data_IF_413028305226
#
_entry.id   IF_413028305226
#
_cell.length_a   1.000
_cell.length_b   1.000
_cell.length_c   1.000
_cell.angle_alpha   90.00
_cell.angle_beta   90.00
_cell.angle_gamma   90.00
#
_symmetry.space_group_name_H-M   'P 1'
#
loop_
_entity.id
_entity.type
_entity.pdbx_description
1 polymer ?
#
# COMPACT_ATOMS: atom_id res chain seq x y z
N UNK A 1 27.72 -10.99 -4.01
CA UNK A 1 26.55 -10.03 -3.77
C UNK A 1 26.88 -8.40 -3.67
N UNK A 2 25.78 -7.52 -4.42
CA UNK A 2 25.42 -6.45 -5.30
C UNK A 2 24.23 -6.15 -3.63
N UNK A 3 24.73 -5.24 -3.04
CA UNK A 3 23.84 -4.04 -2.16
C UNK A 3 22.73 -3.51 -2.71
N UNK A 4 21.11 -3.77 -2.61
CA UNK A 4 20.46 -2.58 -3.51
C UNK A 4 19.72 -2.19 -2.73
N UNK A 5 19.28 -0.61 -2.16
CA UNK A 5 18.68 0.22 -1.64
C UNK A 5 17.92 0.81 -2.55
N UNK A 6 17.04 0.75 -3.41
CA UNK A 6 15.91 1.11 -4.13
C UNK A 6 14.87 0.59 -3.66
N UNK A 7 13.93 1.81 -3.62
CA UNK A 7 12.89 1.78 -2.49
C UNK A 7 11.64 0.68 -3.59
N UNK A 8 11.47 0.04 -4.31
CA UNK A 8 10.98 -0.38 -5.39
C UNK A 8 11.21 -0.40 -7.08
N UNK A 9 11.52 -1.98 -7.13
CA UNK A 9 11.04 -2.99 -6.53
C UNK A 9 12.84 -3.13 -5.69
N UNK A 10 12.00 -3.28 -4.39
CA UNK A 10 13.42 -3.53 -3.32
C UNK A 10 13.66 -5.04 -3.13
N UNK A 11 14.96 -5.32 -2.58
CA UNK A 11 15.38 -6.31 -1.87
C UNK A 11 14.52 -7.15 -1.03
N UNK A 12 14.60 -8.55 -1.56
CA UNK A 12 13.39 -9.59 -0.62
C UNK A 12 14.74 -10.11 -0.10
N UNK A 13 14.30 -11.61 1.08
CA UNK A 13 15.54 -12.15 1.74
C UNK A 13 15.70 -13.61 0.67
N UNK A 14 16.64 -13.56 0.88
CA UNK A 14 17.41 -14.68 -0.37
C UNK A 14 16.63 -16.22 0.30
N UNK A 15 16.14 -16.36 1.47
CA UNK A 15 15.26 -17.40 1.87
C UNK A 15 14.13 -17.42 0.49
N UNK A 16 12.93 -16.39 0.66
CA UNK A 16 11.89 -16.11 -0.02
C UNK A 16 12.38 -16.31 -1.49
N UNK A 17 13.55 -15.69 -1.69
CA UNK A 17 13.49 -15.89 -3.39
C UNK A 17 13.82 -17.53 -3.45
N UNK A 18 14.43 -17.91 -3.00
CA UNK A 18 14.74 -19.49 -3.13
C UNK A 18 13.50 -20.61 -2.84
N UNK A 19 12.19 -20.15 -1.44
CA UNK A 19 11.05 -20.60 -1.82
C UNK A 19 10.00 -20.36 -3.34
N UNK A 20 10.57 -19.08 -3.08
CA UNK A 20 9.90 -18.80 -4.69
C UNK A 20 10.30 -19.20 -5.70
N UNK A 21 11.46 -19.74 -6.09
CA UNK A 21 11.71 -20.07 -7.36
C UNK A 21 11.46 -22.18 -7.28
N UNK A 22 11.87 -22.35 -6.17
CA UNK A 22 11.25 -23.88 -5.59
C UNK A 22 9.74 -23.99 -6.03
N UNK A 23 8.76 -23.14 -5.80
CA UNK A 23 7.75 -23.10 -6.36
C UNK A 23 6.98 -22.92 -7.89
N UNK A 24 7.20 -21.97 -8.10
CA UNK A 24 7.94 -21.92 -10.00
C UNK A 24 8.12 -23.26 -10.55
N UNK A 25 8.65 -24.00 -9.87
CA UNK A 25 9.35 -25.86 -10.11
C UNK A 25 8.01 -26.46 -10.13
N UNK A 26 7.85 -26.55 -8.75
CA UNK A 26 7.04 -27.57 -8.37
C UNK A 26 6.57 -26.82 -7.01
N UNK A 27 5.38 -26.75 -7.18
CA UNK A 27 4.45 -25.85 -5.73
C UNK A 27 4.04 -27.07 -5.06
N UNK A 28 4.43 -27.44 -3.35
CA UNK A 28 4.46 -27.91 -2.67
C UNK A 28 4.38 -29.70 -3.16
N UNK A 29 5.59 -29.98 -3.91
CA UNK A 29 5.24 -31.31 -4.64
C UNK A 29 3.78 -31.89 -5.41
N UNK A 30 3.27 -30.73 -5.75
CA UNK A 30 2.11 -30.99 -6.50
C UNK A 30 2.27 -31.53 -7.96
N UNK A 31 3.26 -31.90 -8.56
CA UNK A 31 4.13 -31.34 -9.76
C UNK A 31 3.42 -30.27 -10.60
N UNK A 32 2.98 -29.27 -9.91
CA UNK A 32 2.62 -28.13 -10.80
C UNK A 32 3.36 -26.75 -10.48
N UNK A 33 3.34 -26.49 -11.36
CA UNK A 33 4.12 -24.69 -10.86
C UNK A 33 3.17 -23.86 -10.20
N UNK A 34 3.30 -22.83 -9.03
CA UNK A 34 2.43 -21.67 -8.42
C UNK A 34 1.73 -21.06 -9.37
N UNK A 35 2.94 -20.75 -10.40
CA UNK A 35 2.26 -20.03 -11.95
C UNK A 35 0.90 -20.73 -12.54
N UNK A 36 0.99 -22.24 -12.49
CA UNK A 36 -0.54 -22.59 -13.57
C UNK A 36 -1.02 -23.17 -12.35
N UNK A 37 -1.33 -22.58 -11.07
CA UNK A 37 -2.36 -23.30 -10.15
C UNK A 37 -3.44 -21.99 -10.23
N UNK A 38 -4.48 -22.66 -10.33
CA UNK A 38 -6.32 -21.58 -10.26
C UNK A 38 -6.07 -21.07 -8.79
N UNK A 39 -6.61 -19.43 -9.37
CA UNK A 39 -6.85 -19.48 -7.79
C UNK A 39 -8.03 -19.50 -7.25
N UNK A 40 -8.69 -20.73 -7.31
CA UNK A 40 -9.86 -21.34 -7.41
C UNK A 40 -9.78 -22.60 -6.62
N UNK A 41 -8.32 -23.15 -6.21
CA UNK A 41 -7.71 -24.35 -5.74
C UNK A 41 -7.69 -23.90 -3.97
N UNK A 42 -7.89 -25.35 -3.59
CA UNK A 42 -7.63 -25.42 -2.05
C UNK A 42 -6.25 -25.35 -1.72
N UNK A 43 -5.20 -25.26 -2.54
CA UNK A 43 -3.71 -25.33 -2.82
C UNK A 43 -3.49 -23.31 -2.80
N UNK A 44 -4.60 -22.57 -3.57
CA UNK A 44 -3.99 -20.74 -3.57
C UNK A 44 -5.10 -20.89 -2.03
N UNK A 45 -6.19 -21.18 -1.61
CA UNK A 45 -6.71 -20.92 -0.83
C UNK A 45 -5.77 -21.17 0.33
N UNK A 46 -5.03 -21.60 0.78
CA UNK A 46 -4.41 -21.99 2.39
C UNK A 46 -3.18 -21.24 2.00
N UNK A 47 -2.86 -20.38 0.88
CA UNK A 47 -1.56 -19.56 0.56
C UNK A 47 -2.51 -18.00 1.30
N UNK A 48 -3.67 -17.84 0.77
CA UNK A 48 -4.24 -16.74 1.06
C UNK A 48 -4.43 -16.61 2.56
N UNK A 49 -5.09 -17.68 2.87
CA UNK A 49 -5.18 -17.89 4.37
C UNK A 49 -3.93 -17.79 5.18
N UNK A 50 -2.66 -18.54 5.00
CA UNK A 50 -1.63 -18.39 5.77
C UNK A 50 -1.27 -16.48 5.69
N UNK A 51 -1.72 -15.93 4.44
CA UNK A 51 -0.95 -14.99 3.96
C UNK A 51 -1.69 -13.71 5.15
N UNK A 52 -3.28 -14.15 5.19
CA UNK A 52 -3.92 -13.06 6.18
C UNK A 52 -3.53 -13.46 7.56
N UNK A 53 -3.35 -15.07 8.17
CA UNK A 53 -2.90 -14.79 8.92
C UNK A 53 -2.02 -14.03 9.82
N UNK A 54 -0.75 -14.63 8.91
CA UNK A 54 0.50 -13.48 9.36
C UNK A 54 0.19 -11.82 8.95
N UNK A 55 -0.31 -11.49 8.56
CA UNK A 55 -0.45 -9.70 8.40
C UNK A 55 -1.33 -9.58 9.52
N UNK A 56 -2.26 -10.97 9.86
CA UNK A 56 -3.14 -10.07 11.23
C UNK A 56 -2.03 -10.37 12.76
N UNK A 57 -1.42 -11.60 12.70
CA UNK A 57 -0.19 -11.27 14.07
C UNK A 57 0.74 -10.27 13.48
N UNK A 58 1.63 -10.48 12.65
CA UNK A 58 2.85 -8.81 12.79
C UNK A 58 2.37 -7.97 12.55
N UNK A 59 1.08 -7.62 12.50
CA UNK A 59 0.89 -6.05 12.03
C UNK A 59 -0.40 -5.69 13.33
N UNK A 60 -0.37 -6.66 14.36
CA UNK A 60 -1.73 -6.64 15.51
C UNK A 60 -3.13 -6.39 15.10
N UNK A 61 -3.16 -6.84 13.56
CA UNK A 61 -4.48 -6.34 12.94
C UNK A 61 -6.01 -6.99 13.73
N UNK A 62 -6.83 -6.08 14.24
CA UNK A 62 -8.00 -6.47 15.23
C UNK A 62 -9.10 -7.88 14.25
N UNK A 63 -9.63 -8.48 14.80
CA UNK A 63 -10.54 -9.24 14.11
C UNK A 63 -11.59 -8.24 13.44
N UNK A 64 -11.84 -7.50 14.02
CA UNK A 64 -13.33 -6.23 13.20
C UNK A 64 -12.54 -5.61 12.17
N UNK A 65 -11.17 -5.97 11.70
CA UNK A 65 -10.48 -5.57 10.32
C UNK A 65 -10.74 -6.57 9.24
N UNK A 66 -10.79 -6.06 7.47
CA UNK A 66 -10.82 -6.79 6.32
C UNK A 66 -9.74 -6.35 6.38
N UNK A 67 -8.82 -7.26 5.14
CA UNK A 67 -8.14 -7.23 4.63
C UNK A 67 -8.00 -7.29 3.70
N UNK A 68 -7.36 -6.19 2.14
CA UNK A 68 -7.93 -6.62 1.21
C UNK A 68 -6.62 -6.51 0.32
N UNK A 69 -6.38 -7.37 -0.51
CA UNK A 69 -5.04 -7.63 -1.73
C UNK A 69 -6.04 -7.06 -3.36
N UNK A 70 -5.71 -6.05 -3.01
CA UNK A 70 -5.80 -4.52 -4.29
C UNK A 70 -4.86 -4.85 -5.50
N UNK A 71 -5.06 -4.90 -6.45
CA UNK A 71 -4.22 -4.16 -7.72
C UNK A 71 -4.18 -2.84 -8.08
N UNK A 72 -2.91 -2.47 -8.80
CA UNK A 72 -3.14 -1.09 -8.99
C UNK A 72 -1.83 -0.27 -7.66
N UNK A 73 -1.24 -0.94 -6.86
CA UNK A 73 -0.59 -0.14 -5.84
C UNK A 73 -1.05 1.42 -5.39
N UNK A 74 0.32 1.67 -4.69
CA UNK A 74 -0.53 3.16 -3.72
C UNK A 74 -1.15 4.10 -4.83
N UNK A 75 -0.76 4.46 -5.92
CA UNK A 75 -1.58 4.84 -6.83
C UNK A 75 -3.25 5.20 -6.93
N UNK A 76 -3.43 3.46 -7.00
CA UNK A 76 -4.82 3.01 -6.87
C UNK A 76 -5.84 3.67 -5.42
N UNK A 77 -4.80 3.28 -4.56
CA UNK A 77 -5.20 3.97 -2.88
C UNK A 77 -5.03 5.06 -2.86
N UNK A 78 -4.91 6.32 -3.10
CA UNK A 78 -5.00 7.64 -3.83
C UNK A 78 -6.36 8.31 -3.71
N UNK A 79 -7.13 7.57 -4.95
CA UNK A 79 -8.21 7.20 -5.22
C UNK A 79 -9.25 6.52 -4.59
N UNK A 80 -9.46 5.44 -4.08
CA UNK A 80 -9.97 5.24 -3.09
C UNK A 80 -9.82 5.63 -1.63
N UNK A 81 -9.12 6.26 -1.10
CA UNK A 81 -9.42 7.13 0.05
C UNK A 81 -9.92 8.03 0.00
N UNK A 82 -9.83 8.89 -1.21
CA UNK A 82 -10.75 10.17 -1.98
C UNK A 82 -12.38 9.50 -1.92
N UNK A 83 -12.38 8.66 -2.89
CA UNK A 83 -13.95 7.91 -3.54
C UNK A 83 -14.29 7.70 -2.09
N UNK A 84 -14.23 6.81 -0.70
CA UNK A 84 -14.83 6.50 0.01
C UNK A 84 -14.73 7.07 1.48
N UNK A 85 -14.00 7.87 1.57
CA UNK A 85 -13.62 9.17 2.84
C UNK A 85 -13.94 10.88 2.44
N UNK A 86 -13.53 11.08 1.53
CA UNK A 86 -13.94 12.18 0.90
C UNK A 86 -15.37 13.10 0.85
N UNK A 87 -16.14 13.80 2.06
CA UNK A 87 -17.04 14.21 2.11
C UNK A 87 -17.01 15.62 0.58
N UNK A 88 -17.16 16.87 1.35
CA UNK A 88 -17.72 17.81 0.80
C UNK A 88 -15.69 18.60 0.72
N UNK A 89 -15.05 18.59 1.60
CA UNK A 89 -13.19 18.52 1.72
C UNK A 89 -12.51 17.53 2.73
N UNK A 90 -10.92 17.86 1.78
CA UNK A 90 -10.10 17.32 2.89
C UNK A 90 -8.96 17.83 3.04
N UNK A 91 -8.22 17.83 3.88
CA UNK A 91 -6.67 18.53 4.54
C UNK A 91 -5.69 17.61 4.07
N UNK A 92 -4.74 17.98 3.13
CA UNK A 92 -3.39 17.26 3.16
C UNK A 92 -2.56 18.07 3.60
N UNK A 93 -1.32 17.34 3.52
CA UNK A 93 0.07 17.76 4.03
C UNK A 93 0.79 17.19 2.84
N UNK A 94 1.41 18.38 2.01
CA UNK A 94 2.05 18.50 1.07
C UNK A 94 3.85 18.51 0.67
N UNK A 95 4.52 17.08 1.28
CA UNK A 95 5.56 17.08 1.48
C UNK A 95 6.46 16.28 0.30
N UNK A 96 5.98 16.26 -0.77
CA UNK A 96 6.46 15.90 -2.80
C UNK A 96 6.10 15.65 -3.03
N UNK A 97 6.71 14.63 -4.09
CA UNK A 97 5.71 14.15 -5.31
C UNK A 97 4.37 13.13 -4.97
N UNK A 98 4.78 12.43 -3.86
CA UNK A 98 3.52 11.31 -3.66
C UNK A 98 1.88 12.55 -3.18
N UNK A 99 2.47 12.71 -2.09
CA UNK A 99 1.61 14.00 -1.51
C UNK A 99 0.67 14.66 -2.95
N UNK A 100 1.42 15.27 -3.84
CA UNK A 100 1.11 15.94 -4.45
C UNK A 100 -0.15 15.03 -5.78
N UNK A 101 0.49 13.73 -5.68
CA UNK A 101 -0.26 12.61 -6.77
C UNK A 101 -1.97 12.40 -6.12
N UNK A 102 -1.48 12.03 -4.76
CA UNK A 102 -2.87 12.28 -3.65
C UNK A 102 -3.60 13.50 -3.52
N UNK A 103 -3.08 14.69 -3.99
CA UNK A 103 -4.11 15.86 -3.76
C UNK A 103 -4.36 15.80 -5.39
N UNK A 104 -3.78 15.28 -6.07
CA UNK A 104 -4.37 15.23 -7.50
C UNK A 104 -5.22 14.63 -7.63
N UNK A 105 -5.49 13.46 -7.02
CA UNK A 105 -7.15 12.48 -7.39
C UNK A 105 -7.80 12.78 -6.35
N UNK A 106 -7.82 13.28 -5.26
CA UNK A 106 -8.56 13.93 -3.92
C UNK A 106 -9.47 15.25 -4.98
N UNK A 107 -8.83 15.97 -5.61
CA UNK A 107 -9.62 17.01 -6.30
C UNK A 107 -10.17 16.90 -7.32
N UNK A 108 -10.53 15.37 -7.73
CA UNK A 108 -11.53 15.11 -8.40
C UNK A 108 -12.93 14.71 -8.14
N UNK A 109 -12.80 14.68 -6.65
CA UNK A 109 -13.89 13.84 -5.11
C UNK A 109 -14.49 14.81 -4.82
N UNK A 110 -13.74 16.09 -4.37
CA UNK A 110 -13.91 17.35 -3.66
C UNK A 110 -12.75 18.27 -3.76
N UNK A 111 -13.38 19.09 -2.35
CA UNK A 111 -12.31 20.10 -2.30
C UNK A 111 -10.99 19.79 -1.14
N UNK A 112 -9.71 20.78 -2.08
CA UNK A 112 -8.68 19.83 -1.29
C UNK A 112 -7.95 21.13 -0.61
N UNK A 113 -7.67 21.22 0.92
CA UNK A 113 -7.41 22.28 1.66
C UNK A 113 -5.69 21.92 1.58
N UNK A 114 -4.56 22.58 1.25
CA UNK A 114 -3.25 22.07 1.60
C UNK A 114 -3.21 23.01 2.88
N UNK A 115 -3.44 22.18 4.02
CA UNK A 115 -2.99 22.47 5.46
C UNK A 115 -1.76 22.67 5.45
N UNK A 116 -0.72 22.45 5.25
CA UNK A 116 0.68 22.72 5.48
C UNK A 116 1.58 22.14 4.43
N UNK A 117 2.80 22.92 3.72
CA UNK A 117 3.82 22.36 2.74
C UNK A 117 5.32 22.34 3.07
N UNK A 118 5.77 21.46 2.95
CA UNK A 118 7.76 21.81 2.77
C UNK A 118 7.82 22.48 1.29
N UNK A 119 6.78 23.04 0.52
CA UNK A 119 7.96 22.90 -1.09
C UNK A 119 8.72 24.31 -0.98
N UNK A 120 8.34 25.17 -0.44
CA UNK A 120 9.32 26.73 0.05
C UNK A 120 11.08 26.01 -0.01
N UNK A 121 11.48 25.24 0.45
CA UNK A 121 12.37 24.21 0.87
C UNK A 121 12.95 22.98 0.07
N UNK A 122 11.95 22.98 -1.22
CA UNK A 122 11.93 21.80 -1.99
C UNK A 122 11.77 20.89 -1.53
N UNK A 123 10.75 20.74 -0.34
CA UNK A 123 10.74 19.38 -0.11
C UNK A 123 11.46 18.72 1.33
N UNK A 124 12.83 19.61 1.66
CA UNK A 124 13.89 18.74 2.61
C UNK A 124 13.41 18.73 4.39
N UNK A 125 12.36 19.10 4.26
CA UNK A 125 11.44 18.81 5.85
C UNK A 125 10.10 18.47 5.70
N UNK A 126 10.00 18.55 6.91
CA UNK A 126 8.40 17.69 6.99
C UNK A 126 7.96 18.83 8.10
N UNK A 127 6.79 19.57 7.79
CA UNK A 127 6.50 20.60 8.38
C UNK A 127 5.27 20.44 9.47
N UNK A 128 5.90 21.14 10.60
CA UNK A 128 5.05 21.01 11.91
C UNK A 128 3.29 20.47 11.60
N UNK A 129 3.16 19.82 11.90
CA UNK A 129 1.39 19.72 12.13
C UNK A 129 0.83 19.71 13.18
N UNK A 130 1.32 19.97 14.04
CA UNK A 130 0.57 20.22 15.83
C UNK A 130 -0.43 21.16 16.02
N UNK A 131 -0.80 22.21 14.81
CA UNK A 131 -1.85 23.26 14.42
C UNK A 131 -1.92 23.66 13.47
N UNK A 132 -2.50 22.56 12.64
CA UNK A 132 -3.04 22.79 11.27
C UNK A 132 -4.71 23.32 11.37
N UNK A 133 -4.57 24.69 10.32
CA UNK A 133 -5.96 25.18 9.82
C UNK A 133 -6.89 24.19 9.26
N UNK A 134 -7.01 23.19 9.46
CA UNK A 134 -8.50 22.30 8.87
C UNK A 134 -9.63 22.60 9.18
N UNK A 135 -10.58 22.79 8.63
CA UNK A 135 -12.05 23.07 8.45
C UNK A 135 -12.56 21.86 9.08
N UNK A 136 -13.77 22.50 10.29
CA UNK A 136 -14.49 21.46 10.71
C UNK A 136 -15.04 20.15 9.65
N UNK A 137 -15.81 20.83 8.52
CA UNK A 137 -15.90 20.05 7.88
C UNK A 137 -15.54 19.33 6.81
N UNK A 138 -13.94 19.26 7.02
CA UNK A 138 -12.90 18.52 6.28
C UNK A 138 -13.10 17.31 6.58
#
# INVERSE_FOLDING_TARGET
>A
KKHNFNAGPSILADEVIEKAAKAVLDFNGSGLSVLSISHRTKDFDAVMEEADRLFRELLSIPDNYKIFYIGGGASTFFYEVAANFLGKKAGYVNTGVWSKKAIKEAKKYGEVIVAASSKDKNYSYIPDCSDLDIPDDA
#
